data_IF_367949987065
#
_entry.id   IF_367949987065
#
_cell.length_a   1.000
_cell.length_b   1.000
_cell.length_c   1.000
_cell.angle_alpha   90.00
_cell.angle_beta   90.00
_cell.angle_gamma   90.00
#
_symmetry.space_group_name_H-M   'P 1'
#
loop_
_entity.id
_entity.type
_entity.pdbx_description
1 polymer ?
#
# COMPACT_ATOMS: atom_id res chain seq x y z
N UNK A 1 -22.92 24.47 -40.38
CA UNK A 1 -22.34 23.60 -39.92
C UNK A 1 -21.30 23.10 -40.14
N UNK A 2 -20.10 23.42 -40.04
CA UNK A 2 -19.00 22.40 -40.83
C UNK A 2 -18.63 21.44 -38.60
N UNK A 3 -18.89 20.33 -38.57
CA UNK A 3 -18.31 19.66 -37.92
C UNK A 3 -17.30 19.51 -37.60
N UNK A 4 -16.30 19.65 -36.43
CA UNK A 4 -14.73 20.11 -36.45
C UNK A 4 -13.82 19.02 -36.71
N UNK A 5 -13.65 19.22 -37.75
CA UNK A 5 -12.17 18.01 -38.03
C UNK A 5 -11.30 18.35 -36.56
N UNK A 6 -11.30 17.23 -35.47
CA UNK A 6 -10.73 17.26 -34.20
C UNK A 6 -9.03 17.29 -35.12
N UNK A 7 -8.48 18.34 -35.05
CA UNK A 7 -7.10 18.47 -34.96
C UNK A 7 -6.11 17.65 -33.64
N UNK A 8 -6.09 16.39 -33.55
CA UNK A 8 -5.19 15.83 -32.71
C UNK A 8 -4.33 16.04 -32.10
N UNK A 9 -3.24 16.75 -33.27
CA UNK A 9 -2.14 16.92 -33.18
C UNK A 9 -1.90 18.26 -32.68
N UNK A 10 -2.84 19.33 -32.49
CA UNK A 10 -3.08 20.45 -31.77
C UNK A 10 -2.83 20.17 -29.85
N UNK A 11 -2.09 21.32 -29.60
CA UNK A 11 -2.25 21.05 -28.21
C UNK A 11 -3.59 21.82 -27.92
N UNK A 12 -4.22 21.13 -26.69
CA UNK A 12 -5.77 22.13 -26.61
C UNK A 12 -5.53 22.98 -25.75
N UNK A 13 -6.57 24.14 -26.20
CA UNK A 13 -6.78 24.99 -24.73
C UNK A 13 -7.04 25.06 -23.88
N UNK A 14 -6.47 25.29 -22.59
CA UNK A 14 -6.96 25.22 -20.90
C UNK A 14 -8.59 24.91 -20.94
N UNK A 15 -9.55 26.00 -21.56
CA UNK A 15 -10.41 26.07 -21.50
C UNK A 15 -10.97 24.64 -21.91
N UNK A 16 -10.81 24.34 -23.20
CA UNK A 16 -11.33 22.73 -23.34
C UNK A 16 -10.84 21.60 -22.72
N UNK A 17 -9.53 21.48 -22.31
CA UNK A 17 -9.37 20.55 -20.85
C UNK A 17 -10.26 20.71 -19.58
N UNK A 18 -10.23 22.11 -19.55
CA UNK A 18 -11.08 21.89 -17.97
C UNK A 18 -12.53 21.59 -18.47
N UNK A 19 -13.25 21.99 -19.99
CA UNK A 19 -14.61 21.45 -19.92
C UNK A 19 -14.84 20.33 -19.96
N UNK A 20 -13.27 19.17 -20.87
CA UNK A 20 -13.64 17.77 -20.61
C UNK A 20 -13.67 17.14 -19.50
N UNK A 21 -12.41 18.04 -18.64
CA UNK A 21 -12.62 17.37 -17.09
C UNK A 21 -14.11 17.61 -16.49
N UNK A 22 -14.93 18.80 -16.45
CA UNK A 22 -16.12 18.94 -16.42
C UNK A 22 -17.29 17.90 -16.79
N UNK A 23 -16.96 17.63 -18.09
CA UNK A 23 -18.03 16.30 -18.74
C UNK A 23 -17.78 15.19 -18.65
N UNK A 24 -16.09 14.76 -18.05
CA UNK A 24 -16.29 13.28 -17.24
C UNK A 24 -16.36 13.33 -15.84
N UNK A 25 -16.54 14.40 -15.12
CA UNK A 25 -17.48 14.96 -14.00
C UNK A 25 -18.58 14.68 -13.89
N UNK A 26 -19.29 15.01 -15.11
CA UNK A 26 -20.54 15.08 -15.41
C UNK A 26 -20.99 13.66 -15.77
N UNK A 27 -20.54 13.03 -16.72
CA UNK A 27 -20.52 11.48 -16.99
C UNK A 27 -20.51 10.46 -15.34
N UNK A 28 -20.16 10.87 -14.32
CA UNK A 28 -19.40 9.73 -13.44
C UNK A 28 -20.90 8.86 -12.66
N UNK A 29 -22.29 9.45 -12.99
CA UNK A 29 -23.80 8.86 -12.25
C UNK A 29 -24.07 7.77 -13.63
N UNK A 30 -22.75 7.92 -14.65
CA UNK A 30 -23.45 7.00 -15.59
C UNK A 30 -22.27 5.62 -15.77
N UNK A 31 -21.56 5.22 -14.97
CA UNK A 31 -20.50 4.76 -14.63
C UNK A 31 -20.31 2.84 -14.48
N UNK A 32 -21.22 2.65 -15.65
CA UNK A 32 -21.24 1.31 -16.00
C UNK A 32 -20.15 0.92 -16.51
N UNK A 33 -19.36 -0.53 -15.88
CA UNK A 33 -17.86 -1.42 -16.57
C UNK A 33 -18.06 -0.60 -17.85
N UNK A 34 -18.72 -1.40 -18.83
CA UNK A 34 -18.84 -1.04 -20.28
C UNK A 34 -18.84 0.37 -20.66
N UNK A 35 -19.54 1.43 -20.42
CA UNK A 35 -19.02 2.94 -20.56
C UNK A 35 -17.63 3.22 -19.94
N UNK A 36 -17.40 3.01 -19.26
CA UNK A 36 -15.97 3.07 -18.18
C UNK A 36 -14.73 3.03 -19.22
N UNK A 37 -15.67 1.56 -19.84
CA UNK A 37 -14.11 1.48 -20.65
C UNK A 37 -14.15 1.88 -22.49
N UNK A 38 -15.41 2.13 -22.81
CA UNK A 38 -15.76 3.03 -23.96
C UNK A 38 -15.20 4.67 -23.87
N UNK A 39 -15.42 4.82 -22.50
CA UNK A 39 -14.87 6.19 -22.22
C UNK A 39 -12.96 5.88 -22.71
N UNK A 40 -12.28 5.40 -21.32
CA UNK A 40 -10.78 5.22 -21.45
C UNK A 40 -10.65 4.87 -22.96
N UNK A 41 -11.37 3.92 -23.95
CA UNK A 41 -11.22 3.81 -25.53
C UNK A 41 -11.23 5.43 -26.35
N UNK A 42 -12.12 6.60 -25.96
CA UNK A 42 -12.24 7.27 -26.17
C UNK A 42 -11.26 8.68 -26.27
N UNK A 43 -10.59 8.29 -24.87
CA UNK A 43 -9.54 9.24 -24.27
C UNK A 43 -8.52 9.12 -25.26
N UNK A 44 -8.18 7.84 -25.35
CA UNK A 44 -6.60 7.03 -25.59
C UNK A 44 -6.22 7.71 -27.00
N UNK A 45 -6.67 8.17 -28.09
CA UNK A 45 -6.54 9.03 -29.05
C UNK A 45 -5.83 10.57 -28.44
N UNK A 46 -6.32 11.17 -27.73
CA UNK A 46 -6.27 12.30 -27.09
C UNK A 46 -5.50 12.55 -26.14
N UNK A 47 -4.68 11.13 -25.65
CA UNK A 47 -3.29 11.28 -24.67
C UNK A 47 -2.33 12.45 -25.68
N UNK A 48 -2.07 12.24 -26.13
CA UNK A 48 -0.78 13.18 -26.46
C UNK A 48 -0.76 14.43 -26.66
N UNK A 49 -2.18 14.76 -26.30
CA UNK A 49 -2.25 16.69 -26.91
C UNK A 49 -2.82 16.51 -25.78
N UNK A 50 -3.35 16.00 -24.67
CA UNK A 50 -3.45 16.42 -22.87
C UNK A 50 -2.47 15.91 -22.22
N UNK A 51 -1.32 15.79 -22.81
CA UNK A 51 -0.41 15.59 -22.12
C UNK A 51 0.57 16.78 -22.15
N UNK A 52 0.56 17.40 -23.61
CA UNK A 52 1.13 18.74 -23.81
C UNK A 52 0.35 19.75 -23.31
N UNK A 53 -0.69 19.57 -23.04
CA UNK A 53 -1.72 20.53 -22.69
C UNK A 53 -1.11 20.87 -20.74
N UNK A 54 -0.36 19.16 -20.36
CA UNK A 54 -0.29 19.61 -18.74
C UNK A 54 0.27 20.87 -18.35
N UNK A 55 1.16 21.78 -19.15
CA UNK A 55 2.19 22.90 -18.55
C UNK A 55 1.00 23.67 -18.76
N UNK A 56 -0.11 24.19 -19.34
CA UNK A 56 -1.34 25.38 -19.70
C UNK A 56 -1.08 25.90 -18.29
N UNK A 57 -1.32 27.16 -18.50
CA UNK A 57 -2.21 27.77 -17.32
C UNK A 57 -3.68 27.47 -17.24
N UNK A 58 -4.07 26.97 -15.83
CA UNK A 58 -5.46 27.03 -15.53
C UNK A 58 -5.13 27.43 -13.95
N UNK A 59 -6.62 27.87 -13.85
CA UNK A 59 -6.82 28.33 -12.23
C UNK A 59 -6.85 27.25 -11.25
N UNK A 60 -6.79 27.63 -10.17
CA UNK A 60 -6.46 25.93 -9.29
C UNK A 60 -7.58 25.69 -9.51
N UNK A 61 -8.39 26.03 -8.99
CA UNK A 61 -9.88 25.56 -9.22
C UNK A 61 -9.96 24.32 -9.75
N UNK A 62 -9.87 24.76 -11.32
CA UNK A 62 -10.06 24.38 -12.94
C UNK A 62 -8.54 22.82 -12.71
N UNK A 63 -7.44 22.92 -12.11
CA UNK A 63 -6.32 22.40 -11.80
C UNK A 63 -6.92 20.92 -10.76
N UNK A 64 -7.40 21.50 -9.68
CA UNK A 64 -7.91 20.52 -8.88
C UNK A 64 -9.15 19.58 -9.59
N UNK A 65 -9.78 20.26 -10.38
CA UNK A 65 -10.94 19.58 -11.05
C UNK A 65 -10.75 18.24 -12.05
N UNK A 66 -9.33 19.00 -13.02
CA UNK A 66 -8.81 17.57 -13.62
C UNK A 66 -8.08 16.79 -13.20
N UNK A 67 -7.18 16.97 -12.29
CA UNK A 67 -6.53 16.14 -11.75
C UNK A 67 -7.74 15.28 -10.89
N UNK A 68 -8.73 15.76 -10.03
CA UNK A 68 -9.86 14.32 -9.92
C UNK A 68 -10.21 13.32 -10.66
N UNK A 69 -10.54 14.41 -11.92
CA UNK A 69 -10.96 13.82 -13.41
C UNK A 69 -9.97 12.16 -14.00
N UNK A 70 -8.52 12.76 -13.84
CA UNK A 70 -7.74 11.69 -14.07
C UNK A 70 -7.50 10.83 -13.23
N UNK A 71 -7.69 11.04 -11.75
CA UNK A 71 -7.44 10.05 -10.13
C UNK A 71 -8.40 8.76 -10.79
N UNK A 72 -9.78 9.78 -10.96
CA UNK A 72 -10.99 8.47 -11.01
C UNK A 72 -10.64 7.77 -12.42
N UNK A 73 -10.44 8.32 -13.29
CA UNK A 73 -10.34 7.55 -14.62
C UNK A 73 -8.93 6.37 -14.45
N UNK A 74 -8.28 6.24 -13.25
CA UNK A 74 -7.20 6.04 -13.69
C UNK A 74 -5.23 6.17 -14.28
N UNK A 75 -6.24 7.66 -15.00
CA UNK A 75 -5.25 8.16 -16.00
C UNK A 75 -3.81 8.36 -15.24
N UNK A 76 -3.23 7.14 -14.26
CA UNK A 76 -1.65 7.93 -13.47
C UNK A 76 -0.86 8.65 -14.51
N UNK A 77 -0.60 8.54 -15.78
CA UNK A 77 0.70 9.66 -16.37
C UNK A 77 -0.08 10.96 -15.80
N UNK A 78 -1.11 11.14 -16.87
CA UNK A 78 -1.76 12.85 -16.86
C UNK A 78 -2.14 13.44 -15.61
N UNK A 79 -2.60 12.67 -14.24
CA UNK A 79 -2.55 13.01 -13.04
C UNK A 79 -1.54 13.26 -12.63
N UNK A 80 -0.60 12.43 -12.84
CA UNK A 80 1.12 12.87 -12.16
C UNK A 80 1.87 14.21 -12.92
N UNK A 81 1.53 14.15 -14.41
CA UNK A 81 2.06 15.70 -15.30
C UNK A 81 0.75 16.64 -15.10
N UNK A 82 -0.41 16.77 -14.65
CA UNK A 82 -1.31 17.97 -14.19
C UNK A 82 -0.50 18.21 -12.74
N UNK A 83 -0.75 17.01 -11.99
CA UNK A 83 -0.39 17.45 -10.46
C UNK A 83 1.41 18.17 -10.42
N UNK A 84 2.24 17.75 -11.02
CA UNK A 84 3.92 18.21 -11.43
C UNK A 84 3.78 19.68 -11.70
N UNK A 85 2.79 19.86 -12.47
CA UNK A 85 2.44 21.07 -12.91
C UNK A 85 1.64 21.93 -12.25
N UNK A 86 0.86 21.68 -11.25
CA UNK A 86 0.39 22.37 -10.24
C UNK A 86 1.27 23.05 -9.06
N UNK A 87 1.98 21.80 -9.07
CA UNK A 87 2.94 21.85 -7.49
C UNK A 87 4.33 23.13 -7.92
N UNK A 88 4.36 23.41 -9.49
CA UNK A 88 5.27 24.16 -9.45
C UNK A 88 4.67 26.08 -9.20
N UNK A 89 3.36 25.89 -9.14
CA UNK A 89 2.59 27.41 -9.35
C UNK A 89 1.90 27.41 -7.42
N UNK A 90 1.53 26.06 -6.78
CA UNK A 90 0.89 25.88 -5.32
C UNK A 90 1.97 25.19 -4.90
N UNK A 91 3.11 25.48 -4.73
CA UNK A 91 4.26 24.16 -3.35
C UNK A 91 3.53 23.37 -2.40
N UNK A 92 2.50 23.89 -2.00
CA UNK A 92 1.91 23.82 -0.41
C UNK A 92 0.77 23.40 -0.83
N UNK A 93 0.17 23.05 -1.71
CA UNK A 93 -1.09 22.69 -1.76
C UNK A 93 -1.45 21.04 -1.60
N UNK A 94 -2.00 20.66 -0.30
CA UNK A 94 -1.90 19.44 0.04
C UNK A 94 -2.18 18.18 -1.40
N UNK A 95 -3.52 18.66 -1.73
CA UNK A 95 -4.51 17.85 -2.82
C UNK A 95 -3.40 17.86 -3.81
N UNK A 96 -2.32 18.60 -4.69
CA UNK A 96 -1.80 18.32 -5.69
C UNK A 96 -0.57 17.53 -5.02
N UNK A 97 0.17 17.42 -3.72
CA UNK A 97 0.99 16.30 -3.28
C UNK A 97 0.41 14.97 -3.16
N UNK A 98 -0.57 14.53 -2.89
CA UNK A 98 -1.17 13.98 -3.08
C UNK A 98 -2.12 12.89 -4.03
N UNK A 99 -2.18 14.09 -5.31
CA UNK A 99 -2.60 13.69 -6.45
C UNK A 99 -0.82 12.89 -7.62
N UNK A 100 0.33 13.54 -6.65
CA UNK A 100 1.29 13.07 -7.74
C UNK A 100 1.83 12.27 -6.60
N UNK A 101 1.26 11.85 -5.07
CA UNK A 101 1.51 10.70 -4.73
C UNK A 101 0.79 9.27 -5.23
N UNK A 102 -0.45 9.26 -5.27
CA UNK A 102 -1.38 8.39 -6.20
C UNK A 102 -0.77 8.23 -7.18
N UNK A 103 -0.65 8.84 -8.02
CA UNK A 103 -0.51 8.82 -9.46
C UNK A 103 0.70 7.34 -9.38
N UNK A 104 1.87 7.59 -8.74
CA UNK A 104 3.33 7.19 -8.68
C UNK A 104 2.96 5.89 -8.04
N UNK A 105 2.26 6.14 -6.54
CA UNK A 105 2.36 4.66 -5.59
C UNK A 105 1.46 4.20 -5.19
N UNK A 106 0.22 4.82 -5.72
CA UNK A 106 -1.19 3.81 -5.62
C UNK A 106 -1.31 2.09 -5.58
N UNK A 107 -0.50 1.41 -6.78
CA UNK A 107 -0.46 0.18 -6.36
C UNK A 107 0.68 -0.33 -5.75
N UNK A 108 1.75 0.29 -5.76
CA UNK A 108 2.17 -0.08 -4.43
C UNK A 108 3.15 1.29 -3.26
N UNK A 109 2.35 1.82 -2.66
CA UNK A 109 2.89 2.44 -1.76
C UNK A 109 4.14 2.06 -0.57
N UNK A 110 4.53 0.95 -0.27
CA UNK A 110 5.58 0.65 0.32
C UNK A 110 6.67 0.77 -0.56
N UNK A 111 7.02 1.07 -1.80
CA UNK A 111 7.91 1.54 -2.39
C UNK A 111 7.80 3.49 -2.62
N UNK A 112 7.16 3.69 -2.11
CA UNK A 112 7.45 4.82 -1.59
C UNK A 112 8.54 5.72 -1.13
N UNK A 113 9.59 6.12 -1.39
CA UNK A 113 10.70 7.00 -1.30
C UNK A 113 10.32 7.75 0.30
N UNK A 114 11.63 8.04 0.94
CA UNK A 114 10.77 7.97 2.39
C UNK A 114 10.81 9.84 2.39
N UNK A 115 11.42 10.46 1.51
CA UNK A 115 11.10 11.98 1.07
C UNK A 115 9.43 12.33 0.38
N UNK A 116 8.97 11.27 -0.31
CA UNK A 116 7.81 11.22 -0.36
C UNK A 116 6.71 11.30 0.56
N UNK A 117 6.87 10.26 1.21
CA UNK A 117 6.37 10.11 2.72
C UNK A 117 6.43 11.22 3.65
N UNK A 118 7.12 12.32 3.66
CA UNK A 118 7.84 13.04 4.28
C UNK A 118 6.77 14.31 3.61
N UNK A 119 7.23 14.29 2.60
CA UNK A 119 6.37 15.80 1.61
C UNK A 119 4.23 15.10 2.44
N UNK A 120 4.21 13.98 2.19
CA UNK A 120 2.79 13.42 2.20
C UNK A 120 2.38 14.03 3.80
N UNK A 121 3.39 13.85 5.05
CA UNK A 121 2.89 13.76 6.15
C UNK A 121 2.73 15.41 6.70
N UNK A 122 3.83 16.28 6.04
CA UNK A 122 3.78 17.90 5.70
C UNK A 122 2.67 18.10 5.18
N UNK A 123 2.39 17.29 4.16
CA UNK A 123 0.93 17.85 3.35
C UNK A 123 -0.47 17.37 4.24
N UNK A 124 -0.66 16.77 4.86
CA UNK A 124 -1.67 16.00 5.90
C UNK A 124 -1.62 17.29 7.09
N UNK A 125 -0.76 17.38 7.93
CA UNK A 125 -0.61 18.72 8.58
C UNK A 125 -1.29 19.82 8.15
N UNK A 126 -0.94 20.13 6.83
CA UNK A 126 -1.41 21.73 6.20
C UNK A 126 -2.57 21.31 5.98
N UNK A 127 -2.95 19.93 5.39
CA UNK A 127 -4.30 19.88 5.45
C UNK A 127 -5.67 20.18 6.76
N UNK A 128 -4.54 19.66 7.56
CA UNK A 128 -5.61 19.84 9.09
C UNK A 128 -5.49 20.95 9.09
N UNK A 129 -4.34 21.82 9.01
CA UNK A 129 -4.53 23.17 10.22
C UNK A 129 -5.47 24.05 9.05
N UNK A 130 -5.56 23.91 7.58
CA UNK A 130 -6.54 24.19 6.62
C UNK A 130 -8.22 23.79 6.75
N UNK A 131 -8.41 22.87 7.54
CA UNK A 131 -9.74 22.71 7.58
C UNK A 131 -10.02 21.36 6.31
N UNK A 132 -9.04 21.54 5.61
CA UNK A 132 -9.66 20.33 4.51
C UNK A 132 -9.35 18.62 4.82
N UNK A 133 -10.69 18.11 5.15
CA UNK A 133 -10.94 17.24 6.46
C UNK A 133 -10.43 15.92 5.56
N UNK A 134 -11.45 16.41 4.00
CA UNK A 134 -11.21 15.00 2.97
C UNK A 134 -9.89 14.76 2.44
N UNK A 135 -9.17 15.75 2.01
CA UNK A 135 -7.49 15.91 1.50
C UNK A 135 -6.72 15.53 2.99
N UNK A 136 -6.72 15.26 3.73
CA UNK A 136 -6.50 14.55 5.34
C UNK A 136 -6.46 13.70 5.44
N UNK A 137 -7.94 12.62 5.22
CA UNK A 137 -7.54 11.45 5.29
C UNK A 137 -7.86 10.71 3.80
N UNK A 138 -7.87 11.38 2.98
CA UNK A 138 -6.75 10.62 1.59
C UNK A 138 -5.69 10.37 1.91
N UNK A 139 -4.84 11.29 2.67
CA UNK A 139 -2.90 11.36 3.05
C UNK A 139 -2.95 10.21 3.78
N UNK A 140 -3.83 9.97 4.78
CA UNK A 140 -3.73 9.24 5.61
C UNK A 140 -3.66 7.78 4.87
N UNK A 141 -4.87 7.40 4.59
CA UNK A 141 -5.35 6.11 4.03
C UNK A 141 -4.13 5.99 2.88
N UNK A 142 -3.55 6.68 2.17
CA UNK A 142 -2.23 6.33 1.49
C UNK A 142 -1.01 6.13 2.20
N UNK A 143 -0.83 7.00 3.12
CA UNK A 143 0.70 6.82 4.27
C UNK A 143 -0.14 5.36 5.18
N UNK A 144 -0.86 4.80 5.02
CA UNK A 144 -1.23 4.00 6.31
C UNK A 144 -2.08 3.52 5.48
N UNK A 145 -1.95 2.57 4.07
CA UNK A 145 -2.93 1.34 3.60
C UNK A 145 -3.07 0.57 4.17
N UNK A 146 -4.56 0.32 4.95
CA UNK A 146 -5.21 -0.55 5.42
C UNK A 146 -5.00 -1.82 4.49
N UNK A 147 -4.08 -2.72 5.03
CA UNK A 147 -4.10 -3.60 4.06
C UNK A 147 -5.41 -4.68 4.08
N UNK A 148 -5.41 -4.93 2.90
CA UNK A 148 -6.82 -6.25 2.67
C UNK A 148 -6.61 -7.33 3.45
N UNK A 149 -8.04 -7.23 4.73
CA UNK A 149 -8.25 -7.93 5.11
C UNK A 149 -8.20 -9.24 3.90
N UNK A 150 -7.05 -9.75 3.81
CA UNK A 150 -7.62 -11.39 2.96
C UNK A 150 -8.63 -12.10 3.87
N UNK A 151 -9.47 -12.22 2.72
CA UNK A 151 -10.99 -13.68 3.55
C UNK A 151 -9.60 -14.47 4.10
N UNK A 152 -9.55 -14.50 5.01
CA UNK A 152 -9.45 -15.68 6.38
C UNK A 152 -10.87 -16.34 5.86
N UNK A 153 -10.16 -17.96 5.44
CA UNK A 153 -11.74 -18.69 5.63
C UNK A 153 -12.31 -18.34 7.14
N UNK A 154 -13.39 -18.00 6.96
CA UNK A 154 -14.24 -18.15 8.17
C UNK A 154 -14.58 -19.29 9.14
N UNK A 155 -12.95 -19.27 9.83
CA UNK A 155 -13.21 -20.26 11.05
C UNK A 155 -12.73 -19.14 12.56
N UNK A 156 -13.64 -18.22 13.04
CA UNK A 156 -14.32 -18.55 14.29
C UNK A 156 -13.34 -18.72 15.51
N UNK A 157 -12.62 -17.15 15.07
CA UNK A 157 -11.75 -17.19 16.25
C UNK A 157 -12.14 -15.41 16.86
N UNK A 158 -12.18 -14.89 17.99
CA UNK A 158 -12.46 -13.46 18.33
C UNK A 158 -11.03 -13.33 19.03
N UNK A 159 -10.49 -12.16 18.19
CA UNK A 159 -9.04 -11.22 18.24
C UNK A 159 -9.50 -10.58 19.33
N UNK A 160 -9.09 -11.29 21.03
CA UNK A 160 -8.94 -10.46 22.10
C UNK A 160 -7.27 -10.21 21.91
N UNK A 161 -6.92 -9.02 22.18
CA UNK A 161 -5.21 -8.77 21.70
C UNK A 161 -4.31 -9.50 22.89
N UNK A 162 -3.37 -9.89 22.16
CA UNK A 162 -2.03 -10.58 22.82
C UNK A 162 -0.97 -10.76 21.58
N UNK A 163 -0.11 -10.29 22.21
CA UNK A 163 1.54 -9.92 21.63
C UNK A 163 2.10 -11.58 21.19
N UNK A 164 2.60 -11.31 20.14
CA UNK A 164 3.88 -12.55 20.23
C UNK A 164 4.29 -12.36 21.41
N UNK A 165 4.32 -13.89 21.66
CA UNK A 165 5.27 -14.95 22.11
C UNK A 165 5.18 -15.99 22.46
N UNK A 166 5.82 -16.84 21.98
CA UNK A 166 5.75 -18.38 21.22
C UNK A 166 5.06 -19.13 20.23
N UNK A 167 5.26 -18.85 19.07
CA UNK A 167 5.20 -19.66 17.92
C UNK A 167 6.63 -19.31 16.67
N UNK A 168 7.53 -20.05 16.97
CA UNK A 168 8.78 -20.04 15.90
C UNK A 168 8.47 -20.10 14.70
N UNK A 169 7.53 -20.56 14.41
CA UNK A 169 7.03 -21.09 13.16
C UNK A 169 6.41 -19.60 12.47
N UNK A 170 5.55 -18.28 13.14
CA UNK A 170 5.55 -17.71 12.53
C UNK A 170 6.99 -16.43 12.65
N UNK A 171 7.94 -16.52 13.23
CA UNK A 171 8.95 -16.19 12.97
C UNK A 171 9.50 -16.00 12.00
N UNK A 172 9.84 -17.95 12.00
CA UNK A 172 10.04 -17.81 10.66
C UNK A 172 9.47 -17.57 9.41
N UNK A 173 8.76 -17.83 8.94
CA UNK A 173 7.67 -17.13 7.86
C UNK A 173 7.59 -15.96 7.93
N UNK A 174 7.84 -14.96 8.64
CA UNK A 174 8.21 -13.44 9.02
C UNK A 174 9.52 -13.00 8.60
N UNK A 175 10.88 -13.99 8.85
CA UNK A 175 11.92 -14.25 8.11
C UNK A 175 12.28 -14.31 6.53
N UNK A 176 11.61 -15.64 5.78
CA UNK A 176 11.45 -15.86 4.57
C UNK A 176 10.38 -14.79 4.21
N UNK A 177 9.30 -13.89 4.61
CA UNK A 177 9.33 -12.51 3.63
C UNK A 177 10.31 -11.63 3.74
N UNK A 178 11.27 -11.55 4.06
CA UNK A 178 11.62 -9.70 4.82
C UNK A 178 13.80 -10.24 3.93
N UNK A 179 13.76 -11.51 4.35
CA UNK A 179 15.38 -11.39 3.71
C UNK A 179 15.52 -12.52 2.38
N UNK A 180 14.24 -13.48 2.24
CA UNK A 180 14.12 -14.65 0.90
C UNK A 180 15.11 -15.72 1.60
N UNK A 181 15.29 -16.83 0.98
CA UNK A 181 15.47 -18.51 1.19
C UNK A 181 17.03 -18.12 1.50
N UNK A 182 17.97 -17.29 1.24
CA UNK A 182 19.36 -16.89 1.22
C UNK A 182 19.32 -16.84 2.71
N UNK A 183 18.67 -15.71 3.39
CA UNK A 183 18.66 -15.20 5.03
C UNK A 183 18.45 -16.24 5.80
N UNK A 184 17.37 -17.09 5.48
CA UNK A 184 16.71 -18.55 6.28
C UNK A 184 18.29 -19.68 6.46
N UNK A 185 18.88 -19.85 5.29
CA UNK A 185 19.90 -20.51 5.30
C UNK A 185 21.49 -20.30 5.73
N UNK A 186 21.44 -18.68 6.05
CA UNK A 186 23.00 -18.21 6.35
C UNK A 186 22.11 -18.81 7.87
N UNK A 187 21.38 -17.96 8.23
CA UNK A 187 20.97 -18.49 10.04
C UNK A 187 21.33 -20.15 10.08
N UNK A 188 20.37 -20.78 9.24
CA UNK A 188 20.19 -22.22 9.92
C UNK A 188 21.74 -22.54 9.88
N UNK A 189 22.55 -22.63 8.22
CA UNK A 189 23.95 -23.12 9.04
C UNK A 189 25.25 -22.81 10.12
N UNK A 190 24.34 -21.38 10.57
CA UNK A 190 24.89 -20.65 11.86
C UNK A 190 24.72 -21.39 13.35
N UNK A 191 23.35 -21.88 13.01
CA UNK A 191 22.80 -22.51 14.33
C UNK A 191 23.30 -23.82 14.28
N UNK A 192 22.90 -24.77 13.40
CA UNK A 192 23.34 -25.83 13.42
C UNK A 192 24.24 -26.32 12.97
N UNK A 193 25.48 -25.67 11.89
CA UNK A 193 26.44 -25.83 11.95
C UNK A 193 26.82 -26.08 10.10
N UNK A 194 27.46 -25.77 9.39
CA UNK A 194 27.46 -26.15 7.89
C UNK A 194 27.25 -27.87 7.93
N UNK A 195 28.21 -28.89 8.24
CA UNK A 195 28.82 -30.20 7.76
C UNK A 195 26.91 -30.85 7.77
N UNK A 196 25.92 -30.51 9.41
CA UNK A 196 24.53 -30.73 9.49
C UNK A 196 23.43 -30.25 8.24
N UNK A 197 23.72 -29.22 8.02
CA UNK A 197 22.83 -28.41 7.07
C UNK A 197 23.09 -29.13 5.68
N UNK A 198 24.24 -29.27 5.08
CA UNK A 198 24.85 -29.68 3.64
C UNK A 198 24.36 -31.03 3.70
N UNK A 199 24.30 -32.00 5.25
CA UNK A 199 23.60 -33.56 4.80
C UNK A 199 21.95 -33.53 4.50
N UNK A 200 21.50 -32.60 5.66
CA UNK A 200 20.05 -31.99 5.41
C UNK A 200 19.62 -31.61 3.84
N UNK A 201 20.56 -30.67 3.48
CA UNK A 201 20.16 -30.64 2.18
C UNK A 201 20.27 -31.68 1.03
N UNK A 202 21.18 -32.55 1.22
CA UNK A 202 20.89 -33.94 0.43
C UNK A 202 20.40 -34.71 0.85
N UNK A 203 19.72 -35.20 1.91
CA UNK A 203 18.63 -36.07 2.03
C UNK A 203 17.23 -35.62 1.97
N UNK A 204 17.08 -34.21 1.81
CA UNK A 204 15.38 -33.72 1.67
C UNK A 204 15.65 -33.31 0.07
N UNK A 205 16.51 -33.03 -0.80
CA UNK A 205 15.96 -32.55 -2.05
C UNK A 205 15.31 -31.28 -2.00
N UNK A 206 14.98 -31.11 -3.38
CA UNK A 206 14.12 -30.01 -4.26
C UNK A 206 14.70 -28.93 -4.29
N UNK A 207 14.10 -28.31 -4.60
CA UNK A 207 14.33 -26.54 -5.11
C UNK A 207 14.49 -25.95 -3.64
N UNK A 208 14.94 -24.52 -3.61
CA UNK A 208 15.66 -23.75 -2.57
C UNK A 208 14.09 -23.47 -1.61
N UNK A 209 13.08 -23.52 -2.41
CA UNK A 209 11.73 -22.62 -1.52
C UNK A 209 11.50 -23.86 -0.88
N UNK A 210 11.09 -25.81 -1.44
CA UNK A 210 10.89 -26.75 -0.86
C UNK A 210 11.93 -27.18 0.17
N UNK A 211 12.58 -26.50 0.02
CA UNK A 211 13.93 -27.23 0.87
C UNK A 211 14.02 -26.23 2.24
N UNK A 212 13.79 -25.19 2.22
CA UNK A 212 13.38 -23.53 3.25
C UNK A 212 12.11 -24.40 4.01
N UNK A 213 11.01 -24.32 3.27
CA UNK A 213 10.04 -24.71 4.04
C UNK A 213 10.10 -26.27 4.92
N UNK A 214 10.22 -27.16 4.47
CA UNK A 214 11.02 -28.60 5.45
C UNK A 214 11.67 -28.02 6.35
N UNK A 215 13.10 -26.96 5.95
CA UNK A 215 13.54 -27.07 7.29
C UNK A 215 13.03 -25.69 8.15
N UNK A 216 11.90 -25.02 7.84
CA UNK A 216 11.02 -24.28 8.84
C UNK A 216 10.58 -25.41 9.93
N UNK A 217 9.80 -26.18 9.06
CA UNK A 217 8.74 -27.26 9.57
C UNK A 217 9.87 -28.24 10.73
N UNK A 218 10.99 -28.51 10.39
CA UNK A 218 11.28 -29.59 10.85
C UNK A 218 12.44 -28.76 12.25
N UNK A 219 12.63 -27.56 11.99
CA UNK A 219 12.64 -26.70 13.22
C UNK A 219 12.05 -25.87 14.62
N UNK A 220 10.59 -25.79 13.97
CA UNK A 220 9.44 -25.48 14.57
C UNK A 220 8.75 -27.04 15.26
N UNK A 221 9.13 -27.98 14.61
CA UNK A 221 8.57 -29.35 15.88
C UNK A 221 9.79 -29.37 16.93
N UNK A 222 10.96 -28.82 16.28
CA UNK A 222 12.19 -29.14 17.40
C UNK A 222 12.16 -27.87 18.41
N UNK A 223 11.51 -26.75 18.07
CA UNK A 223 11.28 -25.79 19.50
C UNK A 223 9.97 -26.15 20.19
N UNK A 224 9.29 -26.88 19.35
CA UNK A 224 8.11 -27.42 20.04
C UNK A 224 8.30 -28.65 20.86
N UNK A 225 9.28 -29.42 20.97
CA UNK A 225 9.45 -30.33 21.56
C UNK A 225 10.42 -29.98 22.61
N UNK A 226 11.30 -28.70 22.92
CA UNK A 226 12.35 -28.42 23.66
C UNK A 226 11.25 -27.10 25.04
N UNK A 227 9.65 -26.64 24.44
CA UNK A 227 9.22 -26.17 25.27
C UNK A 227 8.19 -27.23 26.17
N UNK A 228 7.68 -28.11 25.82
CA UNK A 228 7.51 -29.31 26.42
C UNK A 228 8.08 -29.49 28.19
N UNK A 229 9.33 -29.37 27.77
CA UNK A 229 10.34 -30.07 29.29
C UNK A 229 10.75 -28.54 30.20
N UNK A 230 10.34 -27.51 30.03
CA UNK A 230 10.75 -26.58 31.08
C UNK A 230 9.73 -26.60 32.16
N UNK A 231 9.45 -26.45 33.58
CA UNK A 231 8.55 -26.77 34.27
C UNK A 231 8.07 -25.42 34.52
N UNK A 232 6.83 -25.37 34.13
CA UNK A 232 6.04 -23.97 34.07
C UNK A 232 6.18 -22.95 35.88
N UNK A 233 5.70 -21.85 35.27
CA UNK A 233 6.29 -20.79 36.24
C UNK A 233 5.07 -20.54 37.31
N UNK A 234 5.48 -20.90 39.19
CA UNK A 234 3.64 -20.83 39.79
C UNK A 234 3.26 -19.56 39.53
N UNK A 235 2.17 -19.55 39.08
CA UNK A 235 1.25 -18.30 39.52
C UNK A 235 0.92 -17.81 40.20
N UNK A 236 1.31 -16.30 41.14
CA UNK A 236 1.35 -15.26 41.70
C UNK A 236 -0.06 -14.99 42.38
N UNK A 237 -1.50 -16.06 41.88
CA UNK A 237 -2.54 -16.07 42.57
C UNK A 237 -3.34 -17.14 43.73
N UNK A 238 -2.29 -17.74 44.31
CA UNK A 238 -2.19 -18.56 45.24
C UNK A 238 -1.76 -17.80 47.03
N UNK A 239 -1.91 -16.60 47.01
CA UNK A 239 -1.56 -15.99 47.76
C UNK A 239 -2.64 -15.08 48.32
N UNK A 240 -3.03 -15.71 49.72
CA UNK A 240 -3.62 -14.65 51.09
C UNK A 240 -5.38 -14.65 50.55
N UNK A 241 -6.05 -15.74 51.03
CA UNK A 241 -6.92 -15.65 51.64
C UNK A 241 -7.60 -16.87 53.03
N UNK A 242 -6.45 -16.58 54.17
CA UNK A 242 -6.52 -17.48 55.07
C UNK A 242 -5.73 -17.16 56.45
N UNK A 243 -6.55 -16.10 57.46
CA UNK A 243 -5.82 -15.76 58.55
C UNK A 243 -5.74 -14.19 58.54
N UNK A 244 -6.93 -13.67 58.97
CA UNK A 244 -7.58 -12.63 60.06
C UNK A 244 -8.82 -13.27 60.15
N UNK A 245 -8.97 -12.89 61.35
CA UNK A 245 -10.59 -13.51 62.39
C UNK A 245 -10.16 -14.99 62.93
N UNK A 246 -9.79 -15.22 63.94
CA UNK A 246 -10.04 -15.38 65.45
C UNK A 246 -9.13 -15.99 66.26
N UNK A 247 -9.43 -14.91 67.31
CA UNK A 247 -9.15 -15.60 69.00
C UNK A 247 -7.98 -16.22 69.03
#
# INVERSE_FOLDING_TARGET
LKQGEVDLTATPAPAAVAALARALEAAREMDTTLRGNALRTALHPLRPALRRAATGRYAEAEQRLICEAWLRREEKELLRLYADAALKHWPRQPLFVYFKAMAQYADMPYNMPERMRYDLEDAAEAARAQGYRRTFQRIQDLLHPIEPEMPYPEDDYNFVGGLADDDPGAMFEMLLHMGGEEALFSMARQAMGKKMFDALRKELGGNNKEFARALVELLAQQARLDDIQAPGPRKLSDINQRNLFDD
#
